data_IF_104856098366
#
_entry.id   IF_104856098366
#
_cell.length_a   1.000
_cell.length_b   1.000
_cell.length_c   1.000
_cell.angle_alpha   90.00
_cell.angle_beta   90.00
_cell.angle_gamma   90.00
#
_symmetry.space_group_name_H-M   'P 1'
#
loop_
_entity.id
_entity.type
_entity.pdbx_description
1 polymer ?
#
# COMPACT_ATOMS: atom_id res chain seq x y z
N UNK A 1 -8.82 20.42 0.80
CA UNK A 1 -8.46 18.98 0.56
C UNK A 1 -8.25 19.24 -0.92
N UNK A 2 -7.71 18.47 -1.68
CA UNK A 2 -7.86 18.36 -3.16
C UNK A 2 -8.71 17.29 -2.94
N UNK A 3 -9.69 17.04 -4.13
CA UNK A 3 -10.94 15.93 -4.44
C UNK A 3 -10.22 14.83 -4.78
N UNK A 4 -11.09 13.63 -4.89
CA UNK A 4 -10.71 12.43 -5.21
C UNK A 4 -10.42 12.56 -6.94
N UNK A 5 -11.34 13.45 -7.56
CA UNK A 5 -10.89 13.46 -9.33
C UNK A 5 -9.27 14.47 -9.36
N UNK A 6 -9.31 15.24 -8.69
CA UNK A 6 -7.71 16.15 -8.41
C UNK A 6 -6.83 15.50 -7.87
N UNK A 7 -6.98 14.37 -7.18
CA UNK A 7 -5.69 13.46 -6.82
C UNK A 7 -5.38 12.58 -7.53
N UNK A 8 -6.21 11.69 -8.49
CA UNK A 8 -6.65 10.80 -9.37
C UNK A 8 -6.04 11.56 -10.68
N UNK A 9 -5.94 12.93 -11.41
CA UNK A 9 -5.63 13.33 -11.92
C UNK A 9 -4.20 13.72 -12.31
N UNK A 10 -3.46 14.20 -10.72
CA UNK A 10 -2.51 13.87 -10.35
C UNK A 10 -1.83 13.41 -10.58
N UNK A 11 -1.85 12.42 -10.06
CA UNK A 11 -0.77 11.03 -10.02
C UNK A 11 -1.04 10.32 -11.13
N UNK A 12 -1.47 10.31 -12.22
CA UNK A 12 -1.69 10.25 -13.73
C UNK A 12 -0.79 11.25 -14.38
N UNK A 13 -0.91 12.09 -14.31
CA UNK A 13 -0.38 13.79 -14.93
C UNK A 13 1.29 13.15 -14.24
N UNK A 14 1.29 13.12 -13.00
CA UNK A 14 3.25 12.53 -12.73
C UNK A 14 3.59 11.59 -13.35
N UNK A 15 2.53 10.41 -13.31
CA UNK A 15 3.20 9.16 -14.19
C UNK A 15 3.50 9.52 -15.80
N UNK A 16 2.92 10.09 -15.71
CA UNK A 16 3.26 10.94 -17.40
C UNK A 16 4.30 11.83 -17.83
N UNK A 17 4.62 12.42 -16.59
CA UNK A 17 5.78 13.09 -16.89
C UNK A 17 7.07 12.39 -16.16
N UNK A 18 7.14 11.44 -15.72
CA UNK A 18 7.52 10.60 -14.85
C UNK A 18 8.32 9.22 -16.52
N UNK A 19 7.59 8.83 -17.32
CA UNK A 19 7.44 8.25 -18.26
C UNK A 19 7.11 6.77 -17.29
N UNK A 20 6.47 6.55 -16.34
CA UNK A 20 5.64 5.11 -16.01
C UNK A 20 5.22 4.50 -16.73
N UNK A 21 5.49 3.26 -16.69
CA UNK A 21 5.27 2.21 -17.57
C UNK A 21 3.83 1.09 -17.51
N UNK A 22 3.05 1.47 -16.31
CA UNK A 22 1.85 1.30 -15.76
C UNK A 22 1.29 1.66 -14.17
N UNK A 23 0.39 2.16 -13.93
CA UNK A 23 -0.16 2.86 -12.54
C UNK A 23 -1.06 1.92 -12.26
N UNK A 24 -0.93 1.43 -11.34
CA UNK A 24 -2.61 1.14 -10.28
C UNK A 24 -2.54 1.43 -9.15
N UNK A 25 -3.69 1.56 -8.75
CA UNK A 25 -4.22 1.29 -7.58
C UNK A 25 -4.15 -0.11 -6.34
N UNK A 26 -4.40 -0.25 -5.06
CA UNK A 26 -4.83 -1.11 -4.30
C UNK A 26 -5.65 -0.71 -3.25
N UNK A 27 -5.12 -1.43 -2.10
CA UNK A 27 -5.67 -0.94 -1.23
C UNK A 27 -7.15 -0.69 -0.97
N UNK A 28 -7.69 0.04 0.02
CA UNK A 28 -9.27 0.66 0.14
C UNK A 28 -9.99 0.87 -0.52
N UNK A 29 -9.52 1.86 -2.04
CA UNK A 29 -10.11 2.56 -2.85
C UNK A 29 -10.46 1.44 -4.13
N UNK A 30 -10.06 -0.37 -3.83
CA UNK A 30 -10.19 -0.79 -4.50
C UNK A 30 -11.13 -1.91 -3.98
N UNK A 31 -11.21 -2.06 -2.95
CA UNK A 31 -12.05 -3.15 -2.14
C UNK A 31 -13.48 -2.11 -1.82
N UNK A 32 -14.21 -2.88 -2.29
CA UNK A 32 -15.97 -2.71 -2.28
C UNK A 32 -16.51 -2.64 -1.42
N UNK A 33 -15.95 -3.35 -0.37
CA UNK A 33 -16.06 -3.62 1.15
C UNK A 33 -15.94 -2.76 2.27
N UNK A 34 -14.92 -2.20 1.57
CA UNK A 34 -14.42 -0.88 2.17
C UNK A 34 -14.97 0.12 2.63
N UNK A 35 -15.20 0.91 3.75
CA UNK A 35 -16.00 2.50 3.95
C UNK A 35 -15.51 3.27 2.84
N UNK A 36 -16.33 3.98 2.24
CA UNK A 36 -16.22 4.69 0.85
C UNK A 36 -16.37 6.33 2.14
N UNK A 37 -15.04 6.68 2.79
CA UNK A 37 -14.87 7.61 3.42
C UNK A 37 -14.00 8.66 2.66
N UNK A 38 -13.47 9.85 3.80
CA UNK A 38 -12.10 11.33 3.51
C UNK A 38 -11.39 10.54 4.22
N UNK A 39 -11.28 9.11 4.63
CA UNK A 39 -9.97 8.61 5.33
C UNK A 39 -9.51 8.10 4.59
N UNK A 40 -9.82 7.60 3.69
CA UNK A 40 -9.68 6.24 2.30
C UNK A 40 -7.82 7.12 1.99
N UNK A 41 -6.87 6.48 1.95
CA UNK A 41 -5.58 6.74 1.81
C UNK A 41 -5.73 6.38 0.23
N UNK A 42 -4.37 6.87 -0.79
CA UNK A 42 -4.28 6.31 -2.36
C UNK A 42 -2.61 5.52 -2.04
N UNK A 43 -3.04 4.18 -2.36
CA UNK A 43 -2.37 3.56 -2.43
C UNK A 43 -1.69 3.24 -3.82
N UNK A 44 -1.02 3.89 -4.05
CA UNK A 44 -0.22 3.75 -5.88
C UNK A 44 0.52 2.94 -6.01
N UNK A 45 0.88 2.18 -6.98
CA UNK A 45 1.85 1.67 -7.64
C UNK A 45 2.47 1.97 -9.29
N UNK A 46 4.03 2.80 -9.14
CA UNK A 46 4.52 3.14 -10.74
C UNK A 46 5.53 1.95 -11.06
N UNK A 47 5.13 1.31 -11.70
CA UNK A 47 5.88 0.03 -12.94
C UNK A 47 6.54 1.39 -13.48
N UNK A 48 8.14 1.12 -13.39
CA UNK A 48 8.55 1.50 -14.03
C UNK A 48 10.38 0.91 -14.49
N UNK A 49 10.72 1.39 -15.79
CA UNK A 49 11.92 0.74 -16.31
C UNK A 49 12.98 1.76 -16.01
N UNK A 50 12.84 2.91 -15.62
CA UNK A 50 14.43 4.12 -15.00
C UNK A 50 14.01 4.25 -13.61
N UNK A 51 13.91 2.76 -13.04
CA UNK A 51 13.80 2.80 -11.28
C UNK A 51 15.20 3.35 -10.82
N UNK A 52 16.58 3.27 -11.07
CA UNK A 52 17.74 3.58 -10.40
C UNK A 52 17.69 4.75 -10.68
N UNK A 53 17.31 6.01 -11.60
CA UNK A 53 17.13 7.42 -12.19
C UNK A 53 16.55 7.96 -11.27
N UNK A 54 15.18 7.37 -10.62
CA UNK A 54 14.07 7.87 -10.13
C UNK A 54 14.51 7.80 -8.83
N UNK A 55 15.19 6.84 -7.84
CA UNK A 55 15.46 7.05 -6.89
C UNK A 55 16.77 7.50 -6.57
N UNK A 56 17.62 7.56 -7.77
CA UNK A 56 18.58 9.07 -7.61
C UNK A 56 18.55 10.97 -7.46
N UNK A 57 16.99 10.87 -7.48
CA UNK A 57 17.21 11.91 -7.45
C UNK A 57 15.26 12.53 -7.49
N UNK A 58 14.79 12.29 -6.07
CA UNK A 58 13.76 12.72 -5.52
C UNK A 58 13.07 13.97 -5.63
N UNK A 59 13.66 14.30 -6.26
CA UNK A 59 12.99 16.01 -6.39
C UNK A 59 11.18 15.52 -7.36
N UNK A 60 11.34 14.47 -7.94
CA UNK A 60 10.22 14.75 -9.10
C UNK A 60 8.76 14.34 -7.77
N UNK A 61 9.25 13.65 -6.54
CA UNK A 61 8.22 13.86 -5.55
C UNK A 61 7.34 15.44 -4.84
N UNK A 62 8.12 16.20 -5.37
CA UNK A 62 8.11 17.86 -5.06
C UNK A 62 6.59 17.88 -5.91
N UNK A 63 6.60 17.28 -7.40
CA UNK A 63 5.41 17.74 -8.09
C UNK A 63 4.17 17.49 -6.92
N UNK A 64 3.82 16.29 -6.60
CA UNK A 64 2.45 16.02 -5.77
C UNK A 64 2.41 17.12 -4.64
N UNK A 65 2.97 18.22 -4.12
CA UNK A 65 2.64 19.31 -3.46
C UNK A 65 3.61 19.48 -2.03
N UNK A 66 3.26 20.49 -1.16
CA UNK A 66 3.56 20.52 -0.20
C UNK A 66 3.06 19.28 0.93
N UNK A 67 3.95 18.62 1.69
CA UNK A 67 4.46 17.49 2.67
C UNK A 67 4.19 17.71 3.87
N UNK A 68 3.46 17.78 4.99
CA UNK A 68 3.49 17.50 6.22
C UNK A 68 4.35 16.21 6.87
N UNK A 69 4.18 15.61 6.52
CA UNK A 69 4.99 13.95 6.81
C UNK A 69 5.38 13.76 5.10
N UNK A 70 6.83 12.75 5.51
CA UNK A 70 7.33 12.23 4.48
C UNK A 70 8.22 10.76 4.79
N UNK A 71 7.86 10.03 4.75
CA UNK A 71 8.37 8.96 5.24
C UNK A 71 9.22 7.82 3.68
N UNK A 72 10.14 7.58 3.83
CA UNK A 72 11.22 6.18 2.40
C UNK A 72 11.41 5.19 3.24
N UNK A 73 10.80 4.02 2.60
CA UNK A 73 10.97 2.83 2.78
C UNK A 73 11.37 1.55 1.85
N UNK A 74 12.36 0.88 2.04
CA UNK A 74 13.04 0.30 0.89
C UNK A 74 12.03 -1.43 1.33
N UNK A 75 11.37 -1.85 0.53
CA UNK A 75 10.54 -2.76 0.54
C UNK A 75 11.34 -4.14 -0.21
N UNK A 76 12.35 -4.61 -0.38
CA UNK A 76 13.22 -5.64 -1.38
C UNK A 76 13.45 -4.68 -2.53
N UNK A 77 13.55 -4.91 -3.43
CA UNK A 77 13.58 -4.04 -4.96
C UNK A 77 12.58 -3.08 -5.39
N UNK A 78 11.78 -2.63 -4.06
CA UNK A 78 10.88 -1.57 -4.67
C UNK A 78 11.09 -0.50 -3.22
N UNK A 79 10.61 0.81 -3.38
CA UNK A 79 10.52 1.81 -2.81
C UNK A 79 9.21 2.40 -2.45
N UNK A 80 8.90 2.99 -1.29
CA UNK A 80 7.85 3.19 -0.87
C UNK A 80 7.97 4.88 -0.34
N UNK A 81 6.83 5.46 -0.52
CA UNK A 81 6.66 7.09 -0.28
C UNK A 81 5.28 6.93 0.63
N UNK A 82 5.80 7.48 1.50
CA UNK A 82 4.48 7.33 2.82
C UNK A 82 4.36 8.86 2.49
N UNK A 83 3.37 9.67 2.48
CA UNK A 83 3.30 11.23 1.91
C UNK A 83 1.61 11.33 2.68
N UNK A 84 2.00 12.40 3.97
CA UNK A 84 0.62 13.49 4.25
C UNK A 84 1.25 14.36 3.39
N UNK A 85 -0.25 15.14 2.91
CA UNK A 85 -0.55 16.73 2.15
C UNK A 85 -0.84 17.79 3.66
N UNK A 86 -0.38 19.01 3.26
CA UNK A 86 -1.38 19.55 4.14
C UNK A 86 -2.82 19.53 3.71
N UNK A 87 -3.43 19.37 2.86
CA UNK A 87 -4.76 19.03 2.83
C UNK A 87 -5.67 17.99 3.45
N UNK A 88 -4.76 16.96 4.22
CA UNK A 88 -5.24 15.81 4.44
C UNK A 88 -5.33 14.82 3.58
N UNK A 89 -4.88 14.43 2.60
CA UNK A 89 -4.45 13.86 2.03
C UNK A 89 -3.48 12.79 1.82
N UNK A 90 -3.69 11.43 1.85
CA UNK A 90 -2.09 10.50 1.84
C UNK A 90 -2.33 9.97 0.70
N UNK A 91 -0.83 9.67 0.25
CA UNK A 91 -0.40 8.75 -0.83
C UNK A 91 0.48 7.80 -0.26
N UNK A 92 0.53 6.58 -0.20
CA UNK A 92 1.28 5.11 -0.29
C UNK A 92 1.99 4.92 -1.42
N UNK A 93 2.93 5.83 -1.98
CA UNK A 93 3.40 5.75 -3.21
C UNK A 93 4.32 4.50 -3.38
N UNK A 94 3.97 2.86 -3.90
CA UNK A 94 5.14 1.97 -4.17
C UNK A 94 5.86 2.44 -5.91
N UNK A 95 7.06 2.63 -5.33
CA UNK A 95 8.40 2.68 -6.91
C UNK A 95 8.35 1.35 -7.49
N UNK A 96 8.57 0.40 -8.50
CA UNK A 96 8.85 -0.64 -8.38
C UNK A 96 9.28 -0.81 -9.98
N UNK A 97 10.69 -0.96 -10.34
CA UNK A 97 11.13 -1.59 -11.72
C UNK A 97 9.99 -2.84 -11.86
N UNK A 98 9.61 -2.68 -13.53
CA UNK A 98 8.62 -3.79 -13.82
C UNK A 98 9.01 -5.25 -13.83
N UNK A 99 10.47 -5.43 -13.88
CA UNK A 99 10.80 -6.55 -13.66
C UNK A 99 10.61 -7.37 -12.28
N UNK A 100 9.98 -6.65 -11.01
CA UNK A 100 9.45 -6.71 -10.14
C UNK A 100 8.26 -6.55 -10.04
N UNK A 101 7.51 -6.74 -10.74
CA UNK A 101 6.15 -6.05 -10.68
C UNK A 101 5.28 -7.47 -10.06
N UNK A 102 5.96 -9.47 -10.85
CA UNK A 102 4.90 -9.81 -9.74
C UNK A 102 4.94 -9.85 -8.52
N UNK A 103 5.86 -9.86 -7.98
CA UNK A 103 6.51 -9.67 -6.71
C UNK A 103 5.28 -8.28 -6.13
N UNK A 104 5.13 -7.23 -6.49
CA UNK A 104 3.90 -6.50 -6.11
C UNK A 104 2.77 -7.14 -6.00
N UNK A 105 2.14 -7.44 -7.22
CA UNK A 105 1.36 -8.38 -7.47
C UNK A 105 0.69 -9.43 -6.36
N UNK A 106 2.12 -10.17 -6.21
CA UNK A 106 2.02 -11.59 -5.24
C UNK A 106 1.60 -10.98 -3.71
N UNK A 107 2.19 -9.68 -3.45
CA UNK A 107 1.41 -8.83 -2.39
C UNK A 107 0.39 -7.92 -1.93
N UNK A 108 -0.48 -7.81 -3.43
CA UNK A 108 -1.37 -7.10 -3.26
C UNK A 108 -2.59 -8.32 -3.72
N UNK A 109 -3.90 -8.15 -2.51
CA UNK A 109 -4.79 -8.86 -2.75
C UNK A 109 -5.87 -8.71 -4.13
N UNK A 110 -5.79 -7.05 -4.14
CA UNK A 110 -6.94 -6.01 -5.18
C UNK A 110 -6.08 -5.08 -5.35
N UNK A 111 -6.69 -4.85 -7.21
CA UNK A 111 -6.01 -3.85 -7.33
C UNK A 111 -6.39 -3.20 -8.70
N UNK A 112 -6.70 -2.03 -9.14
CA UNK A 112 -7.58 -1.48 -10.47
C UNK A 112 -6.50 -1.02 -11.17
N UNK A 113 -5.60 -1.27 -12.39
CA UNK A 113 -5.07 -0.76 -13.03
C UNK A 113 -5.83 0.61 -13.89
N UNK A 114 -5.23 1.91 -13.82
CA UNK A 114 -5.51 3.15 -13.98
C UNK A 114 -5.01 3.37 -15.67
N UNK A 115 -3.72 2.93 -15.61
CA UNK A 115 -2.81 2.74 -17.05
C UNK A 115 -2.02 2.04 -17.35
N UNK A 116 -1.87 1.24 -18.37
CA UNK A 116 -0.97 0.06 -19.02
C UNK A 116 -1.20 0.31 -20.49
N UNK A 117 -0.69 0.84 -20.93
CA UNK A 117 -0.42 1.20 -22.25
C UNK A 117 0.53 -0.11 -22.96
N UNK A 118 1.14 -0.38 -22.18
CA UNK A 118 2.47 -1.66 -22.48
C UNK A 118 1.29 -2.79 -22.67
N UNK A 119 0.05 -3.14 -21.70
CA UNK A 119 -0.42 -4.63 -21.10
C UNK A 119 0.76 -5.55 -20.56
N UNK A 120 1.35 -4.62 -19.17
CA UNK A 120 1.98 -5.17 -18.05
C UNK A 120 1.11 -6.08 -17.39
N UNK A 121 -0.20 -5.44 -17.02
CA UNK A 121 -0.68 -6.39 -15.83
C UNK A 121 -2.03 -7.04 -16.58
N UNK A 122 -2.40 -7.38 -18.24
CA UNK A 122 -2.97 -8.45 -19.08
C UNK A 122 -3.10 -10.25 -18.47
N UNK A 123 -1.67 -10.48 -17.72
CA UNK A 123 -1.34 -11.74 -17.55
C UNK A 123 -1.90 -11.88 -15.88
N UNK A 124 -2.41 -10.78 -15.39
CA UNK A 124 -2.51 -10.84 -13.95
C UNK A 124 -3.76 -10.43 -13.45
N UNK A 125 -4.95 -11.56 -12.24
CA UNK A 125 -6.25 -11.25 -11.83
C UNK A 125 -6.51 -10.67 -10.51
N UNK A 126 -6.50 -9.38 -10.43
CA UNK A 126 -6.92 -9.18 -8.78
C UNK A 126 -7.85 -10.51 -8.01
N UNK A 127 -6.95 -10.88 -6.61
CA UNK A 127 -7.68 -11.83 -5.88
C UNK A 127 -8.18 -11.21 -4.75
N UNK A 128 -9.17 -10.26 -4.50
CA UNK A 128 -9.41 -10.27 -2.97
C UNK A 128 -9.42 -11.39 -1.63
N UNK A 129 -9.45 -13.16 -2.26
CA UNK A 129 -9.64 -13.75 -0.70
C UNK A 129 -8.47 -13.80 -0.83
N UNK A 130 -7.59 -13.38 -0.67
CA UNK A 130 -5.98 -13.29 -0.43
C UNK A 130 -6.28 -12.77 0.86
N UNK A 131 -7.03 -11.49 1.47
CA UNK A 131 -7.48 -11.22 2.74
C UNK A 131 -7.62 -11.81 3.45
N UNK A 132 -8.48 -12.97 2.94
CA UNK A 132 -9.21 -13.59 3.94
C UNK A 132 -8.32 -14.62 4.92
N UNK A 133 -9.02 -14.60 6.07
CA UNK A 133 -8.34 -15.25 7.31
C UNK A 133 -8.61 -16.37 6.91
N UNK A 134 -7.80 -17.77 6.85
CA UNK A 134 -8.27 -19.16 6.86
C UNK A 134 -8.61 -19.63 8.22
N UNK A 135 -9.72 -20.24 8.82
CA UNK A 135 -10.30 -20.51 9.87
C UNK A 135 -8.89 -21.68 10.15
N UNK A 136 -8.61 -21.63 11.65
CA UNK A 136 -7.31 -21.99 11.89
C UNK A 136 -7.69 -23.50 12.20
N UNK A 137 -6.68 -24.29 12.49
CA UNK A 137 -6.91 -25.49 12.89
C UNK A 137 -7.77 -25.37 14.38
N UNK A 138 -7.73 -27.02 14.63
CA UNK A 138 -8.46 -27.22 15.64
C UNK A 138 -6.85 -27.07 16.80
N UNK A 139 -5.82 -27.73 16.32
CA UNK A 139 -4.70 -27.32 17.25
C UNK A 139 -4.03 -25.47 17.47
N UNK A 140 -4.28 -25.13 16.00
CA UNK A 140 -3.66 -23.53 16.38
C UNK A 140 -4.80 -23.20 17.26
N UNK A 141 -5.72 -23.08 17.22
CA UNK A 141 -7.08 -22.82 17.47
C UNK A 141 -6.63 -22.79 19.48
N UNK A 142 -6.58 -24.54 19.93
CA UNK A 142 -6.71 -24.69 21.10
C UNK A 142 -5.15 -24.41 21.65
N UNK A 143 -3.87 -24.13 21.19
CA UNK A 143 -2.42 -23.60 21.39
C UNK A 143 -2.85 -21.73 21.21
N UNK A 144 -4.25 -20.82 20.75
CA UNK A 144 -3.92 -19.64 20.95
C UNK A 144 -4.92 -20.08 22.15
N UNK A 145 -5.63 -20.14 22.59
CA UNK A 145 -6.76 -20.29 23.85
C UNK A 145 -5.70 -20.72 24.80
N UNK A 146 -4.78 -21.57 24.91
CA UNK A 146 -4.06 -22.17 26.08
C UNK A 146 -2.81 -20.66 26.16
N UNK A 147 -2.63 -20.31 25.41
CA UNK A 147 -1.41 -19.00 25.50
C UNK A 147 -2.55 -18.41 26.21
N UNK A 148 -3.66 -17.64 25.91
CA UNK A 148 -4.41 -16.47 26.25
C UNK A 148 -4.40 -16.86 27.59
N UNK A 149 -4.83 -18.30 28.07
CA UNK A 149 -5.01 -18.17 29.62
C UNK A 149 -3.99 -18.02 30.39
N UNK A 150 -3.02 -18.82 30.21
CA UNK A 150 -1.33 -18.25 30.43
C UNK A 150 -1.20 -17.39 30.50
N UNK A 151 -1.35 -16.15 29.34
CA UNK A 151 -0.69 -15.12 29.73
C UNK A 151 -1.40 -14.20 30.33
N UNK A 152 -2.66 -14.44 31.18
CA UNK A 152 -3.47 -14.07 32.04
C UNK A 152 -3.12 -13.82 33.47
N UNK A 153 -2.43 -14.78 33.83
CA UNK A 153 -2.13 -15.08 34.96
C UNK A 153 -0.68 -13.66 35.31
N UNK A 154 -0.02 -13.46 33.93
CA UNK A 154 1.00 -12.40 34.08
C UNK A 154 0.14 -11.13 34.11
N UNK A 155 -0.87 -11.00 33.48
CA UNK A 155 -1.58 -9.42 33.48
C UNK A 155 -2.37 -9.58 35.17
N UNK A 156 -2.79 -10.97 36.00
CA UNK A 156 -2.71 -10.60 37.56
C UNK A 156 -1.43 -10.36 37.90
N UNK A 157 -0.48 -11.12 38.05
CA UNK A 157 0.85 -10.53 38.72
C UNK A 157 0.92 -9.37 38.23
N UNK A 158 0.90 -8.72 37.37
CA UNK A 158 1.08 -7.24 37.19
C UNK A 158 0.16 -6.15 38.14
N UNK A 159 -1.09 -6.18 38.28
CA UNK A 159 -2.33 -5.92 38.92
C UNK A 159 -1.87 -5.47 39.83
N UNK A 160 -1.51 -6.85 41.03
CA UNK A 160 -0.91 -7.25 42.22
C UNK A 160 0.00 -6.67 42.69
N UNK A 161 0.72 -6.24 41.73
CA UNK A 161 2.43 -5.80 41.75
C UNK A 161 2.18 -4.01 41.57
N UNK A 162 1.20 -3.31 41.19
CA UNK A 162 0.95 -2.30 41.13
C UNK A 162 1.92 -1.61 39.23
N UNK A 163 2.21 -2.40 38.76
CA UNK A 163 2.75 -2.52 37.46
C UNK A 163 2.20 -2.00 36.04
#
# INVERSE_FOLDING_TARGET
MRTKIEMMNLILQIAETLKVDAVALSGSRTNDQAPKDEFQDYDVVYLVENFEELISDLSWLDQFGDRLIEQHNILGNRRLYLMLFEDGNLIDLTLCPKEHMKEWVDSEADFTVLEDEKGLFEAYLPNPKRYWIAPPSEEEFTASCNEFWWVSAYVVKGICRKQ
#
